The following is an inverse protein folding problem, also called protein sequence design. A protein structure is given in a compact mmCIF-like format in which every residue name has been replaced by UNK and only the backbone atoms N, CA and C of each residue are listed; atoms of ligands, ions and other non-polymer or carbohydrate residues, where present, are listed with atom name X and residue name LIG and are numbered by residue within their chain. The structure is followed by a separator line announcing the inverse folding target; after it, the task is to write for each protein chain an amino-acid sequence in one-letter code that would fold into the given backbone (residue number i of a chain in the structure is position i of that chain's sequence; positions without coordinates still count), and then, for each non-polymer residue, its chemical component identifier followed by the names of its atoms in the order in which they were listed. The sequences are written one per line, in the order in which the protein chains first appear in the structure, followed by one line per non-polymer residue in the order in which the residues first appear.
data_IF_883147340589
#
_entry.id   IF_883147340589
#
_cell.length_a   1.000
_cell.length_b   1.000
_cell.length_c   1.000
_cell.angle_alpha   90.00
_cell.angle_beta   90.00
_cell.angle_gamma   90.00
#
_symmetry.space_group_name_H-M   'P 1'
#
loop_
_entity.id
_entity.type
_entity.pdbx_description
1 polymer ?
#
# COMPACT_ATOMS: atom_id res chain seq x y z
N UNK A 1 10.44 5.12 -14.51
CA UNK A 1 9.26 4.96 -14.63
C UNK A 1 8.32 3.84 -13.66
N UNK A 2 7.02 3.44 -13.60
CA UNK A 2 6.66 2.78 -12.67
C UNK A 2 7.21 0.97 -12.53
N UNK A 3 7.57 0.64 -13.61
CA UNK A 3 8.27 -0.86 -13.89
C UNK A 3 9.70 -0.67 -13.69
N UNK A 4 10.16 0.10 -13.61
CA UNK A 4 11.66 -0.08 -13.22
C UNK A 4 12.14 -0.77 -11.97
N UNK A 5 12.94 -1.89 -11.87
CA UNK A 5 13.69 -2.33 -10.49
C UNK A 5 14.29 -1.53 -9.51
N UNK A 6 13.93 -1.48 -8.14
CA UNK A 6 15.03 -1.01 -7.11
C UNK A 6 15.19 -1.39 -6.03
N UNK A 7 15.33 -1.12 -5.13
CA UNK A 7 15.42 -1.78 -3.69
C UNK A 7 15.09 -0.79 -3.26
N UNK A 8 13.65 -1.44 -2.82
CA UNK A 8 12.43 -1.01 -1.66
C UNK A 8 12.20 -1.10 -0.34
N UNK A 9 11.02 -0.40 -0.03
CA UNK A 9 11.27 -0.98 1.65
C UNK A 9 10.43 -2.36 1.77
N UNK A 10 9.42 -2.74 0.99
CA UNK A 10 9.11 -3.99 0.57
C UNK A 10 8.06 -4.63 1.79
N UNK A 11 7.92 -3.83 2.35
CA UNK A 11 6.50 -4.05 3.51
C UNK A 11 6.08 -2.17 3.87
N UNK A 12 6.23 -1.72 2.62
CA UNK A 12 5.68 -0.18 3.33
C UNK A 12 4.10 0.02 3.73
N UNK A 13 3.99 0.44 4.95
CA UNK A 13 2.32 1.03 5.39
C UNK A 13 2.43 2.21 6.57
N UNK A 14 1.61 2.90 6.66
CA UNK A 14 1.60 3.82 7.55
C UNK A 14 1.73 3.24 9.16
N UNK A 15 2.33 2.13 9.51
CA UNK A 15 2.84 1.36 10.70
C UNK A 15 4.09 2.18 10.86
N UNK A 16 4.67 2.36 9.39
CA UNK A 16 6.22 2.32 9.26
C UNK A 16 6.79 3.66 9.31
N UNK A 17 5.59 4.69 9.13
CA UNK A 17 5.52 6.27 8.84
C UNK A 17 6.09 6.65 10.06
N UNK A 18 7.31 7.36 10.60
CA UNK A 18 7.24 8.60 11.98
C UNK A 18 7.07 9.90 11.30
N UNK A 19 6.27 10.76 12.04
CA UNK A 19 6.02 12.19 11.70
C UNK A 19 6.58 12.79 13.34
N UNK A 20 7.86 13.47 12.56
CA UNK A 20 8.76 14.54 13.53
C UNK A 20 8.02 15.59 14.01
N UNK A 21 8.70 16.00 15.06
CA UNK A 21 7.77 17.68 15.57
C UNK A 21 8.20 19.00 14.09
N UNK A 22 8.92 18.85 13.29
CA UNK A 22 9.85 19.88 12.35
C UNK A 22 8.52 19.38 11.50
N UNK A 23 7.69 18.56 11.36
CA UNK A 23 6.90 17.83 10.38
C UNK A 23 7.54 16.95 9.07
N UNK A 24 8.71 16.83 9.57
CA UNK A 24 9.66 15.64 8.18
C UNK A 24 8.93 14.16 8.37
N UNK A 25 8.87 13.68 7.64
CA UNK A 25 8.52 11.82 7.51
C UNK A 25 9.65 10.77 7.90
N UNK A 26 9.64 10.71 8.60
CA UNK A 26 10.80 9.16 8.23
C UNK A 26 10.07 7.80 8.14
N UNK A 27 10.89 6.82 7.78
CA UNK A 27 10.32 5.83 7.32
C UNK A 27 11.44 4.89 8.36
N UNK A 28 10.86 3.83 8.66
CA UNK A 28 11.57 3.17 9.40
C UNK A 28 11.47 1.24 9.45
N UNK A 29 12.04 0.43 9.60
CA UNK A 29 11.90 -1.02 9.35
C UNK A 29 12.08 -1.91 8.00
N UNK A 30 13.27 -1.57 7.66
CA UNK A 30 13.54 -2.11 6.25
C UNK A 30 13.85 -2.79 6.01
N UNK A 31 13.50 -4.03 6.95
CA UNK A 31 13.58 -6.00 6.99
C UNK A 31 12.96 -5.83 5.83
N UNK A 32 11.66 -5.48 5.41
CA UNK A 32 11.17 -6.59 4.03
C UNK A 32 9.63 -7.44 4.69
N UNK A 33 9.04 -7.59 3.94
CA UNK A 33 7.73 -8.65 4.26
C UNK A 33 8.24 -9.78 5.16
N UNK A 34 7.68 -9.70 6.66
CA UNK A 34 8.49 -10.90 7.66
C UNK A 34 8.26 -12.27 6.98
N UNK A 35 7.25 -12.74 5.93
CA UNK A 35 7.14 -14.22 5.59
C UNK A 35 7.68 -14.49 4.07
N UNK A 36 8.52 -13.48 4.01
CA UNK A 36 9.58 -13.69 2.83
C UNK A 36 10.93 -14.22 3.04
N UNK A 37 11.16 -15.16 2.26
CA UNK A 37 12.71 -15.61 2.15
C UNK A 37 13.81 -14.10 2.00
N UNK A 38 14.58 -14.03 2.56
CA UNK A 38 15.54 -12.93 2.73
C UNK A 38 15.81 -12.85 1.17
N UNK A 39 16.23 -14.09 0.60
CA UNK A 39 16.50 -13.44 -1.29
C UNK A 39 15.67 -12.62 -1.76
N UNK A 40 14.62 -12.92 -1.33
CA UNK A 40 13.39 -12.42 -1.99
C UNK A 40 12.94 -10.96 -1.42
N UNK A 41 13.77 -10.99 0.18
CA UNK A 41 13.29 -9.36 0.61
C UNK A 41 14.42 -8.67 0.44
N UNK A 42 15.56 -9.00 -0.15
CA UNK A 42 16.84 -8.03 -1.09
C UNK A 42 16.85 -7.62 -2.29
N UNK A 43 15.96 -8.56 -2.44
CA UNK A 43 15.58 -8.32 -4.48
C UNK A 43 14.99 -7.43 -4.64
N UNK A 44 15.67 -6.48 -6.05
CA UNK A 44 14.82 -5.31 -6.24
C UNK A 44 14.01 -5.92 -6.96
N UNK A 45 12.39 -4.41 -7.23
CA UNK A 45 11.29 -4.70 -7.37
C UNK A 45 10.63 -2.93 -7.34
N UNK A 46 9.94 -3.15 -8.52
CA UNK A 46 9.11 -1.79 -8.80
C UNK A 46 8.67 -1.25 -7.64
N UNK A 47 8.79 -0.06 -7.72
CA UNK A 47 8.58 0.94 -6.77
C UNK A 47 6.87 1.21 -6.11
N UNK A 48 6.47 0.80 -7.34
CA UNK A 48 4.72 0.69 -7.34
C UNK A 48 4.33 -0.37 -6.28
N UNK A 49 4.75 -1.20 -6.23
CA UNK A 49 4.70 -2.11 -4.73
C UNK A 49 4.77 -1.83 -3.26
N UNK A 50 5.47 -0.78 -3.23
CA UNK A 50 5.75 0.38 -1.79
C UNK A 50 4.33 1.45 -1.93
N UNK A 51 4.17 1.83 -3.05
CA UNK A 51 3.13 2.47 -3.30
C UNK A 51 1.53 1.67 -2.96
N UNK A 52 1.43 0.37 -3.57
CA UNK A 52 0.41 -0.03 -3.27
C UNK A 52 0.31 -0.68 -1.87
N UNK A 53 0.96 -0.93 -0.80
CA UNK A 53 1.32 -1.12 0.69
C UNK A 53 1.12 0.41 1.39
N UNK A 54 1.33 1.32 1.07
CA UNK A 54 0.79 2.06 1.79
C UNK A 54 -0.87 2.88 0.81
N UNK A 55 -1.31 2.84 -0.20
CA UNK A 55 -2.53 3.12 -0.47
C UNK A 55 -3.78 2.07 0.42
N UNK A 56 -2.96 0.48 0.52
CA UNK A 56 -3.86 -0.15 1.42
C UNK A 56 -4.03 -0.14 2.45
N UNK A 57 -2.96 0.68 3.26
CA UNK A 57 -2.89 1.41 4.46
C UNK A 57 -3.71 2.55 4.80
N UNK A 58 -3.96 3.19 3.56
CA UNK A 58 -5.46 4.18 3.84
C UNK A 58 -6.79 3.16 4.11
N UNK A 59 -6.82 2.28 3.19
CA UNK A 59 -8.15 1.70 3.45
C UNK A 59 -8.30 1.16 4.88
N UNK A 60 -7.56 0.84 5.19
CA UNK A 60 -7.14 0.54 6.95
C UNK A 60 -7.56 0.87 7.87
N UNK A 61 -6.86 2.25 7.69
CA UNK A 61 -7.37 3.33 8.62
C UNK A 61 -8.24 4.19 8.31
N UNK A 62 -9.01 4.23 7.66
CA UNK A 62 -10.18 4.46 7.18
C UNK A 62 -11.36 3.16 7.67
N UNK A 63 -11.28 2.63 7.96
CA UNK A 63 -11.60 1.17 8.98
C UNK A 63 -11.65 1.78 10.31
N UNK A 64 -10.87 2.66 10.91
CA UNK A 64 -10.83 2.74 11.97
C UNK A 64 -11.49 3.34 12.26
N UNK A 65 -12.59 4.41 12.10
CA UNK A 65 -13.42 5.42 11.79
C UNK A 65 -14.22 4.93 11.85
N UNK A 66 -15.68 5.45 12.45
CA UNK A 66 -17.18 4.55 12.81
C UNK A 66 -17.87 6.11 12.53
N UNK A 67 -18.82 6.36 11.43
CA UNK A 67 -18.54 5.10 10.33
C UNK A 67 -17.72 4.77 9.41
N UNK A 68 -17.29 4.55 8.76
CA UNK A 68 -16.49 4.33 8.03
C UNK A 68 -16.27 5.10 7.16
N UNK A 69 -15.44 6.28 7.08
CA UNK A 69 -14.94 7.01 5.67
C UNK A 69 -14.30 6.36 4.33
N UNK A 70 -14.87 5.93 3.40
CA UNK A 70 -14.48 5.39 2.31
C UNK A 70 -13.83 6.78 1.53
N UNK A 71 -13.77 7.58 1.04
CA UNK A 71 -13.51 9.00 0.91
C UNK A 71 -13.08 9.53 1.40
N UNK A 72 -12.81 9.55 2.81
CA UNK A 72 -10.92 10.15 3.30
C UNK A 72 -10.31 9.39 2.88
N UNK A 73 -10.14 7.50 2.81
CA UNK A 73 -9.35 6.44 2.64
C UNK A 73 -9.30 7.66 0.47
N UNK A 74 -9.67 7.75 -0.21
CA UNK A 74 -10.01 8.09 -1.83
C UNK A 74 -8.88 9.68 -1.72
N UNK A 75 -9.46 10.22 -0.73
CA UNK A 75 -8.80 11.70 -1.10
C UNK A 75 -6.69 11.55 -0.74
N UNK A 76 -6.87 10.60 0.51
CA UNK A 76 -5.38 10.16 0.74
C UNK A 76 -4.64 9.46 -0.23
N UNK A 77 -5.10 8.56 -0.49
CA UNK A 77 -4.73 7.82 -1.79
C UNK A 77 -4.18 8.62 -3.14
N UNK A 78 -5.36 9.69 -3.27
CA UNK A 78 -5.17 10.61 -4.59
C UNK A 78 -3.80 11.23 -4.38
N UNK A 79 -4.20 12.06 -2.96
CA UNK A 79 -2.94 13.10 -1.81
C UNK A 79 -1.21 12.95 -2.40
N UNK A 80 -1.64 11.48 -1.81
CA UNK A 80 0.08 10.52 -1.64
C UNK A 80 0.66 10.17 -3.00
N UNK A 81 -0.19 10.05 -4.11
CA UNK A 81 0.24 9.24 -4.98
C UNK A 81 0.49 11.25 -6.11
N UNK A 82 -0.06 12.02 -5.78
CA UNK A 82 0.12 13.23 -6.36
C UNK A 82 1.44 13.61 -6.03
N UNK A 83 1.88 13.75 -4.11
CA UNK A 83 2.67 13.99 -3.28
C UNK A 83 4.23 13.20 -4.77
N UNK A 84 3.27 12.27 -4.18
CA UNK A 84 4.88 11.08 -4.92
C UNK A 84 5.12 11.42 -6.09
N UNK A 85 4.28 11.90 -7.23
CA UNK A 85 4.59 11.99 -8.64
C UNK A 85 5.44 13.35 -8.96
N UNK A 86 5.06 14.26 -7.50
CA UNK A 86 5.82 16.19 -7.57
C UNK A 86 6.93 15.61 -6.57
N UNK A 87 7.34 14.55 -6.14
CA UNK A 87 9.00 14.14 -5.45
C UNK A 87 9.31 12.95 -6.68
N UNK A 88 9.18 12.33 -7.23
CA UNK A 88 9.66 11.46 -8.03
C UNK A 88 10.00 11.50 -9.29
N UNK A 89 9.13 12.33 -10.02
CA UNK A 89 8.97 13.09 -11.23
C UNK A 89 8.27 12.23 -12.31
N UNK A 90 7.65 11.06 -11.61
CA UNK A 90 6.10 9.83 -12.37
C UNK A 90 5.53 9.40 -11.12
N UNK A 91 4.74 9.60 -12.05
CA UNK A 91 3.10 9.03 -11.26
C UNK A 91 2.92 7.78 -11.12
N UNK A 92 2.83 7.22 -9.95
CA UNK A 92 2.58 6.33 -10.06
C UNK A 92 1.39 5.31 -10.67
N UNK A 93 0.37 6.35 -10.99
CA UNK A 93 -1.15 6.12 -11.70
C UNK A 93 -0.87 6.05 -13.08
N UNK A 94 0.09 6.16 -13.55
CA UNK A 94 0.54 6.29 -15.53
C UNK A 94 0.82 4.68 -15.47
N UNK A 95 0.79 3.97 -14.88
CA UNK A 95 0.71 2.32 -15.61
C UNK A 95 -0.09 1.79 -14.44
N UNK A 96 -1.74 1.82 -14.41
CA UNK A 96 -3.27 1.49 -13.98
C UNK A 96 -2.88 -0.17 -13.52
N UNK A 97 -2.59 -0.56 -14.27
CA UNK A 97 -2.49 -2.21 -14.72
C UNK A 97 -1.34 -2.56 -13.46
N UNK A 98 -0.39 -1.73 -13.41
CA UNK A 98 0.74 -2.58 -12.71
C UNK A 98 0.42 -2.00 -11.53
N UNK A 99 -0.22 -0.81 -10.36
CA UNK A 99 -0.69 -0.52 -9.59
C UNK A 99 -1.81 -1.23 -9.23
N UNK A 100 -2.84 -1.82 -10.02
CA UNK A 100 -3.48 -2.36 -9.92
C UNK A 100 -3.36 -4.10 -9.37
N UNK A 101 -2.44 -4.28 -9.96
CA UNK A 101 -1.78 -5.76 -9.79
C UNK A 101 -0.86 -6.15 -8.87
N UNK A 102 -0.06 -4.81 -7.83
CA UNK A 102 0.55 -5.10 -6.65
C UNK A 102 -0.62 -4.76 -5.83
N UNK A 103 -1.36 -3.34 -6.24
CA UNK A 103 -2.45 -3.48 -4.74
C UNK A 103 -3.39 -5.08 -4.54
N UNK A 104 -3.88 -5.75 -5.78
CA UNK A 104 -4.73 -6.96 -5.26
C UNK A 104 -3.82 -7.65 -5.32
N UNK A 105 -2.38 -8.37 -5.60
CA UNK A 105 -1.52 -9.15 -4.64
C UNK A 105 -1.52 -9.15 -3.15
N UNK A 106 -1.32 -7.34 -2.65
CA UNK A 106 -1.57 -7.04 -1.23
C UNK A 106 -2.58 -7.36 -1.13
N UNK A 107 -3.90 -7.03 -1.74
CA UNK A 107 -5.10 -7.55 -0.95
C UNK A 107 -5.33 -8.78 -0.44
N UNK A 108 -5.56 -9.99 -1.40
CA UNK A 108 -5.20 -11.26 -1.58
C UNK A 108 -3.88 -12.12 -0.35
N UNK A 109 -2.80 -11.52 -0.14
CA UNK A 109 -2.68 -11.80 1.02
C UNK A 109 -3.26 -11.12 2.16
N UNK A 110 -3.65 -9.85 2.29
CA UNK A 110 -4.42 -9.71 3.52
C UNK A 110 -5.52 -10.22 3.63
N UNK A 111 -6.23 -10.64 2.96
CA UNK A 111 -7.68 -12.09 2.76
C UNK A 111 -7.29 -12.79 3.50
N UNK A 112 -5.80 -14.13 3.39
CA UNK A 112 -5.50 -14.87 4.16
C UNK A 112 -4.94 -14.71 5.11
N UNK A 113 -4.62 -13.49 5.48
CA UNK A 113 -3.95 -12.95 6.83
C UNK A 113 -4.89 -12.82 8.09
N UNK A 114 -5.74 -12.08 7.43
CA UNK A 114 -7.19 -11.48 8.45
C UNK A 114 -8.15 -12.61 8.81
N UNK A 115 -8.66 -13.80 7.46
CA UNK A 115 -9.12 -14.68 8.03
C UNK A 115 -9.05 -15.52 9.08
N UNK A 116 -7.61 -15.43 9.11
CA UNK A 116 -6.33 -16.32 10.18
C UNK A 116 -6.34 -15.55 11.24
N UNK A 117 -6.33 -14.69 11.29
CA UNK A 117 -5.76 -13.69 12.67
C UNK A 117 -6.67 -12.98 13.41
N UNK A 118 -7.29 -12.39 12.54
CA UNK A 118 -8.09 -10.78 12.87
C UNK A 118 -9.89 -11.33 11.74
N UNK A 119 -10.42 -11.91 12.26
CA UNK A 119 -11.84 -11.96 11.08
C UNK A 119 -12.58 -10.98 10.44
N UNK A 120 -12.43 -10.41 12.24
CA UNK A 120 -13.69 -9.16 12.60
C UNK A 120 -13.11 -8.04 11.33
N UNK A 121 -11.84 -7.97 10.76
CA UNK A 121 -11.19 -7.09 9.83
C UNK A 121 -11.13 -7.73 8.66
N UNK A 122 -11.40 -8.77 8.28
CA UNK A 122 -11.56 -9.19 6.56
C UNK A 122 -12.46 -8.47 5.47
N UNK A 123 -13.52 -7.97 6.17
CA UNK A 123 -14.45 -6.53 5.34
C UNK A 123 -13.41 -5.49 4.47
N UNK A 124 -12.43 -5.84 5.24
CA UNK A 124 -11.28 -4.63 4.59
C UNK A 124 -10.47 -5.00 3.02
N UNK A 125 -10.12 -5.99 3.18
CA UNK A 125 -9.25 -6.43 2.13
C UNK A 125 -10.48 -7.21 0.84
N UNK A 126 -11.76 -7.74 1.96
CA UNK A 126 -12.65 -8.16 0.31
C UNK A 126 -13.48 -6.84 -0.07
N UNK A 127 -13.44 -5.80 0.28
CA UNK A 127 -14.15 -4.70 0.09
C UNK A 127 -12.85 -3.90 -1.36
N UNK A 128 -11.71 -4.23 -0.69
CA UNK A 128 -10.10 -3.57 -1.88
C UNK A 128 -10.74 -4.57 -3.24
N UNK A 129 -10.83 -6.19 -2.68
CA UNK A 129 -11.26 -7.42 -4.10
C UNK A 129 -11.99 -6.85 -4.66
N UNK A 130 -13.02 -6.51 -4.33
CA UNK A 130 -14.65 -6.18 -5.24
C UNK A 130 -14.21 -4.92 -6.38
N UNK A 131 -13.76 -3.85 -5.89
CA UNK A 131 -13.45 -2.71 -6.12
C UNK A 131 -12.33 -3.05 -7.56
N UNK A 132 -11.40 -3.64 -6.84
CA UNK A 132 -10.35 -3.73 -7.72
C UNK A 132 -10.81 -4.83 -9.21
N UNK A 133 -11.61 -5.76 -8.81
CA UNK A 133 -12.31 -6.67 -10.12
C UNK A 133 -12.97 -6.06 -10.82
N UNK A 134 -13.95 -4.66 -10.16
CA UNK A 134 -14.57 -4.04 -10.95
C UNK A 134 -14.00 -3.35 -12.38
N UNK A 135 -14.52 -4.05 -13.22
CA UNK A 135 -14.11 -3.65 -14.70
C UNK A 135 -14.33 -1.94 -14.78
N UNK A 136 -13.22 -1.23 -15.32
CA UNK A 136 -13.29 -0.24 -15.08
C UNK A 136 -14.01 0.42 -16.47
#
# INVERSE_FOLDING_TARGET
GAGALQRIHGDLHLGQTLRGSDGAWAVIDFEGEPAKPLDERRSPQPTVRDVAGMLRSFDYAARTHRPWNADWAARCRDAFCTGYAEAAGADPRSDPALLRAYETDKAVYEVVYEARHRPDWLPVPMAAIERLAAIP
#
